data_IF_499665226066
#
_entry.id   IF_499665226066
#
_cell.length_a   1.000
_cell.length_b   1.000
_cell.length_c   1.000
_cell.angle_alpha   90.00
_cell.angle_beta   90.00
_cell.angle_gamma   90.00
#
_symmetry.space_group_name_H-M   'P 1'
#
loop_
_entity.id
_entity.type
_entity.pdbx_description
1 polymer ?
#
# COMPACT_ATOMS: atom_id res chain seq x y z
N UNK A 1 -6.82 77.02 6.42
CA UNK A 1 -8.14 77.30 7.48
C UNK A 1 -8.39 75.71 8.28
N UNK A 2 -9.00 76.09 9.38
CA UNK A 2 -9.66 75.29 10.53
C UNK A 2 -9.38 73.69 10.28
N UNK A 3 -8.58 72.59 11.28
CA UNK A 3 -8.89 71.13 12.02
C UNK A 3 -10.10 71.95 12.68
N UNK A 4 -10.68 70.71 13.60
CA UNK A 4 -10.62 69.61 13.97
C UNK A 4 -11.29 68.48 13.97
N UNK A 5 -11.58 67.25 14.70
CA UNK A 5 -11.07 66.66 15.19
C UNK A 5 -10.95 65.13 15.79
N UNK A 6 -10.35 64.01 16.23
CA UNK A 6 -11.24 63.43 17.61
C UNK A 6 -10.83 62.00 17.06
N UNK A 7 -10.67 60.93 18.08
CA UNK A 7 -10.13 60.93 19.15
C UNK A 7 -9.39 59.18 19.72
N UNK A 8 -8.37 59.84 20.93
CA UNK A 8 -7.80 58.34 21.81
C UNK A 8 -7.88 56.95 22.16
N UNK A 9 -7.28 56.09 22.64
CA UNK A 9 -6.12 56.27 23.48
C UNK A 9 -5.36 55.28 23.50
N UNK A 10 -4.52 55.41 24.84
CA UNK A 10 -4.07 54.11 25.00
C UNK A 10 -3.76 54.16 26.82
N UNK A 11 -2.05 53.33 27.25
CA UNK A 11 -1.89 53.07 28.58
C UNK A 11 -3.09 52.25 29.59
N UNK A 12 -2.96 51.34 30.46
CA UNK A 12 -1.07 51.15 31.08
C UNK A 12 -0.91 50.03 31.92
N UNK A 13 0.58 49.78 31.54
CA UNK A 13 1.22 48.90 32.62
C UNK A 13 0.50 47.43 33.64
N UNK A 14 1.49 46.71 33.71
CA UNK A 14 2.32 46.40 34.96
C UNK A 14 2.19 44.45 35.67
N UNK A 15 3.20 44.18 35.87
CA UNK A 15 3.34 42.65 36.77
C UNK A 15 3.55 42.51 38.13
N UNK A 16 3.31 42.05 38.70
CA UNK A 16 4.31 41.54 40.05
C UNK A 16 5.10 40.23 39.85
N UNK A 17 5.88 39.97 40.69
CA UNK A 17 6.80 38.92 40.83
C UNK A 17 7.00 38.23 42.30
N UNK A 18 6.20 37.83 42.78
CA UNK A 18 6.95 36.85 44.21
C UNK A 18 6.10 35.62 44.93
N UNK A 19 6.98 34.63 45.30
CA UNK A 19 6.93 33.52 45.87
C UNK A 19 6.24 33.01 47.06
N UNK A 20 6.34 31.64 47.12
CA UNK A 20 5.91 30.96 48.64
C UNK A 20 5.78 29.74 48.16
N UNK A 21 6.36 28.85 49.31
CA UNK A 21 6.01 27.24 49.51
C UNK A 21 5.21 26.78 50.61
N UNK A 22 4.88 25.98 50.24
CA UNK A 22 4.31 24.98 51.31
C UNK A 22 2.88 25.02 51.70
N UNK A 23 1.86 23.85 52.30
CA UNK A 23 2.41 22.90 52.63
C UNK A 23 1.49 21.36 52.61
N UNK A 24 1.68 20.24 52.85
CA UNK A 24 1.05 19.27 52.84
C UNK A 24 0.24 19.62 54.15
N UNK A 25 -1.66 18.93 54.14
CA UNK A 25 -1.65 17.66 54.74
C UNK A 25 -3.37 17.69 54.37
N UNK A 26 -3.58 16.55 54.03
CA UNK A 26 -5.09 15.80 54.46
C UNK A 26 -6.26 16.31 55.14
N UNK A 27 -7.62 16.43 54.39
CA UNK A 27 -8.63 15.64 54.72
C UNK A 27 -9.59 15.11 53.85
N UNK A 28 -10.04 13.70 54.54
CA UNK A 28 -11.19 12.95 53.14
C UNK A 28 -12.15 14.07 52.74
N UNK A 29 -12.98 13.68 51.36
CA UNK A 29 -14.19 12.59 51.74
C UNK A 29 -14.77 11.85 50.13
N UNK A 30 -14.89 10.82 50.65
CA UNK A 30 -15.35 10.02 49.34
C UNK A 30 -17.35 10.90 49.16
N UNK A 31 -17.14 11.14 47.77
CA UNK A 31 -18.13 11.15 46.95
C UNK A 31 -18.16 10.16 45.60
N UNK A 32 -18.91 9.21 45.47
CA UNK A 32 -19.06 8.23 44.97
C UNK A 32 -20.14 8.55 43.51
N UNK A 33 -19.15 9.53 42.92
CA UNK A 33 -19.90 10.13 41.63
C UNK A 33 -19.79 8.52 40.65
N UNK A 34 -21.25 8.01 40.45
CA UNK A 34 -21.26 7.54 39.04
C UNK A 34 -20.81 7.29 38.07
N UNK A 35 -19.65 7.17 37.59
CA UNK A 35 -19.09 7.62 36.28
C UNK A 35 -19.63 6.54 35.41
N UNK A 36 -20.64 6.94 34.72
CA UNK A 36 -21.26 6.09 33.18
C UNK A 36 -20.14 6.64 32.44
N UNK A 37 -19.77 5.28 32.29
CA UNK A 37 -18.91 5.05 30.94
C UNK A 37 -19.47 4.79 29.95
N UNK A 38 -20.12 5.47 29.46
CA UNK A 38 -20.58 5.88 28.05
C UNK A 38 -19.89 5.35 27.66
N UNK A 39 -20.08 3.80 26.94
CA UNK A 39 -19.25 3.06 26.02
C UNK A 39 -19.49 3.58 24.52
N UNK A 40 -18.58 4.59 24.17
CA UNK A 40 -18.57 5.06 22.99
C UNK A 40 -17.86 3.75 21.79
N UNK A 41 -19.14 2.82 21.69
CA UNK A 41 -18.79 2.10 20.43
C UNK A 41 -17.79 2.34 19.42
N UNK A 42 -16.33 1.46 19.79
CA UNK A 42 -15.17 2.66 19.15
C UNK A 42 -15.40 2.73 17.14
N UNK A 43 -15.64 3.80 16.77
CA UNK A 43 -15.92 3.96 15.42
C UNK A 43 -15.13 3.30 14.89
N UNK A 44 -15.84 2.39 13.57
CA UNK A 44 -15.04 0.98 12.68
C UNK A 44 -14.10 1.79 12.33
N UNK A 45 -12.63 1.34 12.94
CA UNK A 45 -11.41 1.76 12.37
C UNK A 45 -11.91 2.09 10.75
N UNK A 46 -11.58 3.73 9.91
CA UNK A 46 -11.86 3.85 8.59
C UNK A 46 -10.90 3.48 7.84
N UNK A 47 -9.85 2.88 8.67
CA UNK A 47 -8.59 2.72 7.41
C UNK A 47 -8.13 0.86 8.04
N UNK A 48 -8.33 -0.19 7.80
CA UNK A 48 -7.96 -1.17 8.44
C UNK A 48 -6.98 -1.74 7.83
N UNK A 49 -5.53 -2.14 8.76
CA UNK A 49 -4.62 -2.52 8.31
C UNK A 49 -4.57 -4.09 7.60
N UNK A 50 -3.39 -3.99 7.11
CA UNK A 50 -3.44 -5.27 6.03
C UNK A 50 -3.63 -6.58 6.31
N UNK A 51 -3.60 -6.92 7.70
CA UNK A 51 -3.81 -8.45 9.15
C UNK A 51 -5.06 -7.82 8.56
N UNK A 52 -5.79 -7.05 8.99
CA UNK A 52 -7.45 -6.93 9.29
C UNK A 52 -8.07 -6.63 7.77
N UNK A 53 -7.53 -6.61 6.53
CA UNK A 53 -7.71 -6.77 5.37
C UNK A 53 -7.78 -8.17 5.18
N UNK A 54 -6.70 -9.51 5.40
CA UNK A 54 -6.37 -10.34 4.60
C UNK A 54 -7.34 -11.13 5.65
N UNK A 55 -7.34 -10.92 7.22
CA UNK A 55 -8.47 -12.28 8.20
C UNK A 55 -9.79 -11.97 7.56
N UNK A 56 -10.71 -10.78 6.65
CA UNK A 56 -11.78 -11.06 6.11
C UNK A 56 -11.52 -11.90 4.61
N UNK A 57 -10.40 -11.57 3.92
CA UNK A 57 -9.99 -12.30 2.08
C UNK A 57 -10.18 -13.38 2.36
N UNK A 58 -9.62 -14.15 3.71
CA UNK A 58 -8.98 -15.41 3.44
C UNK A 58 -10.18 -16.53 3.97
N UNK A 59 -11.39 -15.60 3.87
CA UNK A 59 -12.65 -17.17 4.53
C UNK A 59 -13.45 -17.18 2.98
N UNK A 60 -12.87 -16.48 2.02
CA UNK A 60 -13.57 -16.42 0.67
C UNK A 60 -13.53 -17.53 -0.66
N UNK A 61 -12.01 -17.98 -0.62
CA UNK A 61 -10.95 -18.61 -1.03
C UNK A 61 -10.64 -20.00 -1.20
N UNK A 62 -11.84 -20.62 -0.51
CA UNK A 62 -11.50 -22.08 -0.50
C UNK A 62 -12.85 -23.19 -1.39
N UNK A 63 -13.31 -22.41 -2.92
CA UNK A 63 -14.17 -23.40 -3.46
C UNK A 63 -14.14 -23.00 -4.87
N UNK A 64 -12.87 -23.78 -5.49
CA UNK A 64 -13.06 -24.08 -6.69
C UNK A 64 -11.77 -24.79 -7.45
N UNK A 65 -11.26 -25.93 -7.91
CA UNK A 65 -10.41 -26.72 -8.55
C UNK A 65 -10.36 -25.91 -9.76
N UNK A 66 -8.83 -25.32 -9.51
CA UNK A 66 -8.99 -24.25 -10.75
C UNK A 66 -7.34 -24.53 -10.90
N UNK A 67 -7.15 -24.58 -12.76
CA UNK A 67 -5.88 -24.43 -12.99
C UNK A 67 -4.51 -23.33 -12.82
N UNK A 68 -3.59 -23.43 -11.84
CA UNK A 68 -3.19 -22.71 -11.58
C UNK A 68 -2.26 -22.30 -12.57
N UNK A 69 -1.88 -20.89 -12.79
CA UNK A 69 -0.89 -19.70 -13.37
C UNK A 69 0.39 -20.66 -13.43
N UNK A 70 0.88 -21.35 -14.47
CA UNK A 70 2.27 -21.72 -14.20
C UNK A 70 3.25 -20.91 -15.36
N UNK A 71 4.53 -21.15 -14.30
CA UNK A 71 5.32 -19.73 -14.84
C UNK A 71 6.16 -20.49 -16.05
N UNK A 72 5.99 -20.05 -17.30
CA UNK A 72 6.69 -20.76 -18.45
C UNK A 72 7.95 -20.12 -18.65
N UNK A 73 8.52 -19.76 -18.03
CA UNK A 73 10.15 -18.81 -17.84
C UNK A 73 11.15 -20.08 -19.00
N UNK A 74 11.47 -20.13 -19.97
CA UNK A 74 12.54 -20.91 -20.80
C UNK A 74 14.48 -20.86 -20.05
N UNK A 75 14.62 -21.83 -19.36
CA UNK A 75 16.06 -21.90 -19.36
C UNK A 75 16.62 -22.24 -20.06
N UNK A 76 17.85 -22.44 -19.82
CA UNK A 76 19.46 -22.61 -20.47
C UNK A 76 19.19 -23.97 -20.97
N UNK A 77 18.75 -25.14 -20.03
CA UNK A 77 18.65 -26.56 -20.19
C UNK A 77 17.62 -26.54 -21.19
N UNK A 78 16.67 -25.89 -21.67
CA UNK A 78 15.59 -25.99 -22.29
C UNK A 78 14.24 -26.27 -21.83
N UNK A 79 14.56 -26.58 -20.62
CA UNK A 79 12.93 -26.72 -19.88
C UNK A 79 12.42 -25.63 -19.64
N UNK A 80 10.80 -25.86 -19.19
CA UNK A 80 10.33 -24.48 -18.71
C UNK A 80 10.66 -24.64 -16.99
N UNK A 81 10.32 -23.53 -16.39
CA UNK A 81 10.34 -23.64 -14.99
C UNK A 81 9.11 -24.21 -14.22
N UNK A 82 7.99 -23.96 -14.84
CA UNK A 82 6.97 -24.51 -14.08
C UNK A 82 6.45 -24.66 -13.16
N UNK A 83 6.92 -23.23 -12.12
CA UNK A 83 6.55 -23.18 -10.52
C UNK A 83 5.06 -22.63 -10.97
N UNK A 84 4.52 -23.08 -9.32
CA UNK A 84 2.78 -22.46 -9.66
C UNK A 84 3.10 -20.98 -9.65
N UNK A 85 2.29 -19.92 -9.98
CA UNK A 85 2.04 -18.55 -9.59
C UNK A 85 0.95 -18.73 -8.71
N UNK A 86 1.16 -17.56 -8.09
CA UNK A 86 0.15 -17.28 -6.60
C UNK A 86 0.11 -15.59 -6.76
N UNK A 87 -0.47 -14.96 -6.06
CA UNK A 87 -0.92 -13.95 -5.85
C UNK A 87 0.21 -13.24 -5.20
N UNK A 88 0.79 -14.31 -3.99
CA UNK A 88 2.26 -14.17 -3.17
C UNK A 88 3.40 -14.45 -3.79
N UNK A 89 3.48 -15.17 -4.20
CA UNK A 89 4.61 -15.38 -5.15
C UNK A 89 5.14 -15.12 -6.28
N UNK A 90 4.35 -14.48 -7.04
CA UNK A 90 4.71 -14.23 -8.70
C UNK A 90 5.57 -12.35 -8.72
N UNK A 91 5.26 -11.87 -8.46
CA UNK A 91 6.20 -10.96 -8.36
C UNK A 91 7.46 -11.21 -8.43
N UNK A 92 7.80 -11.96 -6.76
CA UNK A 92 9.25 -11.92 -6.39
C UNK A 92 9.87 -13.53 -7.44
N UNK A 93 9.07 -14.21 -7.90
CA UNK A 93 9.18 -15.17 -8.63
C UNK A 93 10.02 -14.92 -10.12
N UNK A 94 8.84 -14.29 -10.54
CA UNK A 94 9.10 -13.46 -11.96
C UNK A 94 10.30 -12.31 -12.04
N UNK A 95 10.45 -11.83 -10.97
CA UNK A 95 11.83 -10.76 -11.09
C UNK A 95 13.10 -11.62 -11.03
N UNK A 96 13.01 -13.33 -9.82
CA UNK A 96 14.44 -13.62 -9.78
C UNK A 96 14.64 -14.02 -11.45
N UNK A 97 13.77 -14.47 -12.27
CA UNK A 97 14.00 -14.45 -13.46
C UNK A 97 14.28 -13.61 -14.58
N UNK A 98 13.78 -12.44 -14.05
CA UNK A 98 14.44 -11.24 -14.64
C UNK A 98 15.71 -10.77 -14.66
N UNK A 99 16.29 -10.87 -12.78
CA UNK A 99 17.69 -11.00 -12.64
C UNK A 99 18.49 -11.61 -13.65
N UNK A 100 18.32 -12.92 -13.69
CA UNK A 100 18.94 -13.78 -14.44
C UNK A 100 19.10 -13.34 -15.88
N UNK A 101 18.04 -12.58 -16.63
CA UNK A 101 17.96 -12.45 -18.02
C UNK A 101 19.24 -10.38 -17.98
N UNK A 102 18.52 -10.76 -17.12
CA UNK A 102 19.61 -8.76 -16.68
C UNK A 102 20.79 -8.70 -16.25
N UNK A 103 21.23 -10.01 -15.76
CA UNK A 103 22.83 -9.72 -15.11
C UNK A 103 23.57 -9.04 -15.85
N UNK A 104 23.79 -9.36 -17.43
CA UNK A 104 25.02 -8.51 -18.04
C UNK A 104 24.51 -7.02 -18.03
N UNK A 105 25.10 -6.12 -17.58
CA UNK A 105 24.75 -4.85 -17.80
C UNK A 105 25.31 -3.75 -18.43
N UNK A 106 25.87 -4.32 -19.64
CA UNK A 106 26.44 -3.94 -21.12
C UNK A 106 25.07 -3.82 -22.01
N UNK A 107 24.17 -4.66 -21.76
CA UNK A 107 23.23 -4.83 -22.51
C UNK A 107 21.91 -4.09 -22.36
N UNK A 108 21.25 -3.01 -23.24
CA UNK A 108 20.49 -2.17 -22.39
C UNK A 108 18.51 -2.93 -22.96
N UNK A 109 18.98 -3.81 -23.87
CA UNK A 109 18.02 -4.56 -24.40
C UNK A 109 17.64 -5.79 -24.29
N UNK A 110 16.92 -6.62 -23.66
CA UNK A 110 16.45 -8.10 -23.41
C UNK A 110 15.22 -8.52 -23.62
N UNK A 111 15.68 -9.77 -24.31
CA UNK A 111 14.47 -10.57 -24.91
C UNK A 111 13.52 -11.00 -23.97
N UNK A 112 12.12 -11.32 -24.12
CA UNK A 112 11.91 -12.13 -23.52
C UNK A 112 11.92 -13.37 -22.88
N UNK A 113 12.07 -14.65 -22.97
CA UNK A 113 11.96 -15.75 -22.49
C UNK A 113 11.03 -16.62 -21.88
N UNK A 114 9.69 -16.45 -21.44
CA UNK A 114 8.46 -16.65 -21.09
C UNK A 114 7.60 -17.40 -22.19
N UNK A 115 6.85 -18.48 -22.58
CA UNK A 115 6.07 -18.89 -23.37
C UNK A 115 4.69 -18.18 -23.21
N UNK A 116 4.23 -18.30 -24.31
CA UNK A 116 2.30 -18.13 -23.74
C UNK A 116 1.59 -19.24 -23.63
N UNK A 117 0.65 -19.05 -22.59
CA UNK A 117 -0.46 -20.27 -22.18
C UNK A 117 -0.84 -20.93 -23.62
N UNK A 118 -1.17 -20.49 -24.05
CA UNK A 118 -1.65 -21.19 -25.40
C UNK A 118 -0.55 -21.79 -26.58
N UNK A 119 1.02 -21.63 -26.28
CA UNK A 119 1.69 -22.26 -26.66
C UNK A 119 2.46 -21.33 -27.41
N UNK A 120 3.76 -21.37 -27.99
CA UNK A 120 4.32 -20.49 -29.12
C UNK A 120 5.49 -19.28 -27.96
N UNK A 121 6.42 -19.02 -28.45
CA UNK A 121 7.26 -17.95 -27.75
C UNK A 121 7.38 -17.07 -27.61
N UNK A 122 7.56 -16.01 -26.47
CA UNK A 122 7.30 -14.39 -26.94
C UNK A 122 9.11 -14.29 -27.37
N UNK A 123 8.63 -13.26 -28.27
CA UNK A 123 9.78 -12.88 -29.24
C UNK A 123 10.10 -10.80 -28.93
N UNK A 124 9.04 -10.66 -27.69
CA UNK A 124 9.16 -9.13 -27.38
C UNK A 124 10.45 -8.52 -26.58
N UNK A 125 11.20 -7.74 -27.70
CA UNK A 125 12.61 -7.42 -26.66
C UNK A 125 12.53 -5.95 -26.41
N UNK A 126 13.00 -5.57 -24.68
CA UNK A 126 12.44 -4.38 -24.79
C UNK A 126 13.72 -4.18 -23.60
N UNK A 127 13.72 -2.49 -22.70
CA UNK A 127 14.43 -2.14 -21.98
C UNK A 127 14.13 -2.87 -20.61
N UNK A 128 15.47 -3.23 -19.38
CA UNK A 128 15.06 -3.95 -18.18
C UNK A 128 13.13 -3.39 -17.55
N UNK A 129 13.16 -2.19 -17.45
CA UNK A 129 11.97 -1.52 -16.79
C UNK A 129 10.40 -1.65 -17.50
N UNK A 130 10.48 -2.31 -18.99
CA UNK A 130 9.15 -2.63 -19.47
C UNK A 130 9.57 -3.95 -19.87
N UNK A 131 10.48 -5.02 -19.70
CA UNK A 131 10.43 -6.16 -19.89
C UNK A 131 9.77 -6.80 -17.97
N UNK A 132 9.67 -6.11 -17.17
CA UNK A 132 8.98 -6.66 -15.93
C UNK A 132 7.45 -6.23 -16.01
N UNK A 133 6.79 -4.82 -16.81
CA UNK A 133 5.58 -4.40 -17.25
C UNK A 133 5.01 -5.70 -18.16
N UNK A 134 6.06 -5.92 -18.86
CA UNK A 134 5.25 -7.18 -20.10
C UNK A 134 5.39 -8.24 -19.59
N UNK A 135 6.14 -8.85 -18.97
CA UNK A 135 5.90 -10.61 -17.94
C UNK A 135 4.44 -9.81 -17.12
N UNK A 136 4.32 -8.99 -16.38
CA UNK A 136 3.19 -8.68 -15.61
C UNK A 136 1.80 -8.86 -16.36
N UNK A 137 1.94 -8.46 -17.41
CA UNK A 137 0.64 -8.49 -18.51
C UNK A 137 0.41 -9.00 -19.66
N UNK A 138 1.20 -10.25 -19.68
CA UNK A 138 1.72 -11.43 -20.67
C UNK A 138 1.40 -12.51 -20.65
N UNK A 139 2.18 -12.89 -19.13
CA UNK A 139 2.96 -13.81 -18.70
C UNK A 139 2.24 -14.55 -17.66
N UNK A 140 1.05 -13.96 -16.94
CA UNK A 140 0.59 -14.70 -15.86
C UNK A 140 -0.94 -13.61 -16.00
N UNK A 141 -2.26 -14.01 -14.99
CA UNK A 141 -3.63 -13.85 -15.47
C UNK A 141 -3.82 -13.57 -14.05
N UNK A 142 -2.89 -13.17 -13.10
CA UNK A 142 -2.77 -12.95 -11.51
C UNK A 142 -3.23 -11.85 -11.57
N UNK A 143 -3.90 -11.33 -10.52
CA UNK A 143 -4.45 -10.05 -10.34
C UNK A 143 -4.65 -9.74 -8.93
N UNK A 144 -4.45 -8.69 -8.19
CA UNK A 144 -4.19 -8.49 -6.96
C UNK A 144 -5.93 -7.57 -6.58
N UNK A 145 -6.95 -8.51 -6.15
CA UNK A 145 -8.11 -7.92 -5.53
C UNK A 145 -8.17 -6.59 -4.71
N UNK A 146 -8.88 -5.37 -4.75
CA UNK A 146 -8.74 -4.08 -4.15
C UNK A 146 -9.46 -4.38 -3.00
N UNK A 147 -8.66 -4.17 -1.46
CA UNK A 147 -9.46 -3.81 -0.51
C UNK A 147 -10.55 -3.30 0.07
N UNK A 148 -10.76 -2.24 -1.07
CA UNK A 148 -11.81 -1.57 -0.70
C UNK A 148 -12.96 -1.51 -1.63
N UNK A 149 -13.00 -2.35 -2.45
CA UNK A 149 -14.09 -2.58 -3.80
C UNK A 149 -14.40 -4.42 -4.56
N UNK A 150 -13.24 -5.13 -3.52
CA UNK A 150 -13.11 -6.56 -4.21
C UNK A 150 -12.79 -6.90 -5.77
N UNK A 151 -12.55 -5.73 -6.40
CA UNK A 151 -12.16 -5.21 -7.94
C UNK A 151 -10.76 -6.07 -8.34
N UNK A 152 -10.95 -7.12 -8.90
CA UNK A 152 -9.35 -7.12 -9.26
C UNK A 152 -8.80 -6.03 -10.66
N UNK A 153 -7.68 -6.01 -10.22
CA UNK A 153 -6.26 -5.43 -10.56
C UNK A 153 -5.04 -5.78 -10.96
N UNK A 154 -5.07 -5.54 -12.25
CA UNK A 154 -3.57 -6.06 -12.82
C UNK A 154 -2.29 -5.83 -11.72
N UNK A 155 -1.64 -6.89 -11.58
CA UNK A 155 -0.96 -6.64 -10.42
C UNK A 155 0.39 -6.10 -10.84
N UNK A 156 0.52 -4.53 -11.19
CA UNK A 156 1.43 -3.47 -11.22
C UNK A 156 1.11 -2.18 -10.64
N UNK A 157 2.48 -1.48 -9.87
CA UNK A 157 2.09 -0.32 -9.42
C UNK A 157 1.62 0.69 -9.96
N UNK A 158 2.05 0.97 -10.90
CA UNK A 158 1.35 2.08 -11.51
C UNK A 158 -0.35 1.95 -11.31
N UNK A 159 -0.81 0.65 -12.03
CA UNK A 159 -2.27 0.48 -12.54
C UNK A 159 -2.79 0.22 -10.86
N UNK A 160 -2.12 -0.70 -9.55
CA UNK A 160 -3.00 -0.11 -8.43
C UNK A 160 -2.78 1.21 -7.47
N UNK A 161 -1.47 2.28 -7.78
CA UNK A 161 -1.90 3.26 -7.46
C UNK A 161 -3.06 4.18 -8.23
N UNK A 162 -2.94 4.05 -9.84
CA UNK A 162 -3.90 4.71 -10.18
C UNK A 162 -5.17 4.14 -9.83
N UNK A 163 -5.69 3.28 -9.69
CA UNK A 163 -7.14 2.51 -9.02
C UNK A 163 -7.50 3.17 -7.90
N UNK A 164 -6.60 3.66 -6.48
CA UNK A 164 -6.76 3.26 -5.47
C UNK A 164 -6.80 5.55 -4.99
N UNK A 165 -6.26 5.77 -5.76
CA UNK A 165 -6.23 7.41 -6.10
C UNK A 165 -7.72 7.43 -7.52
N UNK A 166 -8.22 6.61 -8.36
CA UNK A 166 -9.42 7.32 -8.78
C UNK A 166 -10.31 6.99 -8.43
N UNK A 167 -10.82 5.66 -7.46
CA UNK A 167 -11.19 5.10 -6.87
C UNK A 167 -11.56 4.99 -5.11
N UNK A 168 -10.62 5.73 -5.06
CA UNK A 168 -11.00 5.30 -3.36
C UNK A 168 -10.52 7.09 -2.45
N UNK A 169 -9.37 7.69 -3.54
CA UNK A 169 -9.13 9.02 -3.35
C UNK A 169 -8.06 9.06 -2.09
N UNK A 170 -7.09 8.00 -2.55
CA UNK A 170 -6.00 7.77 -1.59
C UNK A 170 -4.97 8.61 -2.11
N UNK A 171 -4.33 8.95 -0.95
CA UNK A 171 -3.48 10.05 -0.80
C UNK A 171 -1.99 9.73 -1.66
N UNK A 172 -1.29 10.63 -2.40
CA UNK A 172 -0.30 9.85 -3.39
C UNK A 172 1.16 8.57 -2.81
N UNK A 173 1.00 9.29 -1.21
CA UNK A 173 1.70 8.38 -0.36
C UNK A 173 0.99 7.14 -0.13
N UNK A 174 0.36 6.98 0.38
CA UNK A 174 -0.89 5.46 0.96
C UNK A 174 -0.52 5.29 -0.43
N UNK A 175 -1.11 5.46 -1.38
CA UNK A 175 -1.20 4.70 -3.04
C UNK A 175 -0.29 4.01 -3.03
N UNK A 176 1.13 4.76 -2.88
CA UNK A 176 2.56 4.24 -3.17
C UNK A 176 2.98 3.19 -2.40
N UNK A 177 2.55 3.56 -0.94
CA UNK A 177 2.94 2.30 -0.10
C UNK A 177 2.24 1.11 -0.13
N UNK A 178 0.89 1.24 -0.26
CA UNK A 178 -0.21 -0.17 -0.67
C UNK A 178 0.78 -0.90 -1.50
N UNK A 179 0.79 -0.24 -2.59
CA UNK A 179 1.59 -0.13 -4.40
C UNK A 179 3.11 -0.96 -4.21
N UNK A 180 4.04 -0.34 -2.53
CA UNK A 180 4.79 -1.01 -2.96
C UNK A 180 5.05 -2.58 -1.72
N UNK A 181 3.78 -2.51 -0.66
CA UNK A 181 3.57 -3.42 0.08
C UNK A 181 3.45 -4.92 -1.07
N UNK A 182 2.50 -4.81 -2.43
CA UNK A 182 2.21 -5.26 -2.96
C UNK A 182 3.27 -5.47 -4.42
N UNK A 183 4.10 -5.70 -4.43
CA UNK A 183 5.31 -5.28 -5.33
C UNK A 183 6.84 -5.57 -4.87
N UNK A 184 6.46 -5.87 -3.57
CA UNK A 184 8.25 -6.71 -2.61
C UNK A 184 7.80 -7.81 -1.60
N UNK A 185 8.49 -8.41 -1.97
CA UNK A 185 9.13 -10.09 -1.26
C UNK A 185 10.70 -10.37 -1.41
#
# INVERSE_FOLDING_TARGET
MLVPLVTEGAQNSSFPIGGGQTDSDWLTQDEQASHRQDTVAAEPNPYPNLAEIKSAAHQALNTSASSHDRCRFRRADGQECGTALTLENVVGHCENHLRELTREKEREIFMCRWNFPKGGTCTKTTKRADLRKHVHTNHHTIKDPCPDCGKEITLRKDVIKKHLKDKHEYEEWRAEDYAAQRMEF
#
